data_IF_323646315155
#
_entry.id   IF_323646315155
#
_cell.length_a   1.000
_cell.length_b   1.000
_cell.length_c   1.000
_cell.angle_alpha   90.00
_cell.angle_beta   90.00
_cell.angle_gamma   90.00
#
_symmetry.space_group_name_H-M   'P 1'
#
loop_
_entity.id
_entity.type
_entity.pdbx_description
1 polymer ?
#
# COMPACT_ATOMS: atom_id res chain seq x y z
N UNK A 1 10.70 19.97 4.69
CA UNK A 1 10.09 18.65 5.14
C UNK A 1 9.46 18.25 5.93
N UNK A 2 8.27 18.12 6.04
CA UNK A 2 7.54 18.35 7.20
C UNK A 2 7.99 17.50 8.49
N UNK A 3 7.71 18.23 9.66
CA UNK A 3 8.15 17.29 11.07
C UNK A 3 7.35 15.87 11.00
N UNK A 4 5.90 15.23 10.20
CA UNK A 4 5.50 14.29 10.39
C UNK A 4 6.18 13.42 9.43
N UNK A 5 6.72 13.84 8.53
CA UNK A 5 7.10 12.78 7.50
C UNK A 5 8.67 12.23 8.00
N UNK A 6 9.05 12.74 8.78
CA UNK A 6 10.19 12.56 8.99
C UNK A 6 9.99 11.39 10.57
N UNK A 7 9.07 11.90 11.34
CA UNK A 7 8.30 10.60 12.18
C UNK A 7 8.09 9.39 11.20
N UNK A 8 6.95 9.37 10.05
CA UNK A 8 6.77 8.54 9.55
C UNK A 8 7.94 8.13 8.62
N UNK A 9 9.12 7.92 8.33
CA UNK A 9 10.48 7.07 8.19
C UNK A 9 11.00 6.71 9.29
N UNK A 10 11.05 6.84 10.32
CA UNK A 10 11.48 6.06 11.30
C UNK A 10 10.80 4.79 11.14
N UNK A 11 9.48 4.61 11.24
CA UNK A 11 8.39 3.29 10.85
C UNK A 11 8.60 2.44 9.69
N UNK A 12 8.68 3.40 8.40
CA UNK A 12 8.54 2.61 6.75
C UNK A 12 9.61 1.95 7.02
N UNK A 13 11.13 1.72 7.67
CA UNK A 13 12.02 1.02 7.64
C UNK A 13 12.33 0.17 8.62
N UNK A 14 11.27 -0.07 9.34
CA UNK A 14 11.12 -1.33 10.38
C UNK A 14 10.29 -2.40 10.50
N UNK A 15 10.90 -3.73 10.29
CA UNK A 15 10.12 -4.76 9.92
C UNK A 15 8.97 -5.90 10.82
N UNK A 16 8.80 -4.57 12.16
CA UNK A 16 7.12 -5.59 12.26
C UNK A 16 6.45 -4.38 12.23
N UNK A 17 6.13 -2.93 11.31
CA UNK A 17 5.46 -2.42 10.90
C UNK A 17 5.36 -3.16 9.17
N UNK A 18 6.18 -3.25 8.19
CA UNK A 18 6.35 -4.41 7.63
C UNK A 18 5.78 -5.47 7.55
N UNK A 19 5.66 -6.31 8.41
CA UNK A 19 4.74 -7.69 8.73
C UNK A 19 3.43 -7.47 9.32
N UNK A 20 2.48 -6.20 9.84
CA UNK A 20 1.72 -5.62 9.93
C UNK A 20 0.75 -5.23 9.01
N UNK A 21 1.32 -4.56 8.18
CA UNK A 21 1.34 -3.77 6.97
C UNK A 21 0.63 -5.13 6.08
N UNK A 22 1.86 -6.04 5.38
CA UNK A 22 1.10 -7.18 4.82
C UNK A 22 0.21 -7.38 4.91
N UNK A 23 -0.17 -8.03 6.33
CA UNK A 23 -1.76 -8.50 7.11
C UNK A 23 -2.80 -7.53 6.08
N UNK A 24 -2.70 -6.63 6.48
CA UNK A 24 -3.87 -5.54 6.33
C UNK A 24 -3.59 -5.71 4.79
N UNK A 25 -2.82 -5.02 4.03
CA UNK A 25 -2.52 -5.51 2.38
C UNK A 25 -3.14 -6.94 1.76
N UNK A 26 -3.01 -7.74 2.45
CA UNK A 26 -3.81 -9.46 2.13
C UNK A 26 -4.80 -9.28 2.32
N UNK A 27 -5.75 -8.53 3.27
CA UNK A 27 -6.79 -8.54 3.61
C UNK A 27 -7.95 -7.54 2.71
N UNK A 28 -7.07 -6.95 2.37
CA UNK A 28 -7.71 -5.55 1.73
C UNK A 28 -7.80 -6.05 0.23
N UNK A 29 -6.50 -6.11 -0.13
CA UNK A 29 -6.49 -6.91 -1.82
C UNK A 29 -7.69 -8.19 -2.18
N UNK A 30 -7.25 -9.25 -1.27
CA UNK A 30 -8.68 -10.62 -1.18
C UNK A 30 -9.83 -10.24 -1.31
N UNK A 31 -10.15 -8.63 -0.65
CA UNK A 31 -11.98 -8.58 -0.62
C UNK A 31 -11.87 -7.64 -1.73
N UNK A 32 -11.38 -6.96 -1.78
CA UNK A 32 -11.65 -6.51 -3.25
C UNK A 32 -11.43 -7.00 -4.99
N UNK A 33 -10.41 -7.59 -4.56
CA UNK A 33 -10.47 -8.92 -5.61
C UNK A 33 -11.89 -9.40 -5.57
N UNK A 34 -12.45 -10.12 -4.79
CA UNK A 34 -13.74 -10.60 -4.67
C UNK A 34 -14.69 -10.05 -4.62
N UNK A 35 -15.29 -8.62 -4.35
CA UNK A 35 -15.75 -8.07 -4.73
C UNK A 35 -15.69 -7.18 -6.51
N UNK A 36 -15.13 -7.67 -6.98
CA UNK A 36 -14.28 -6.91 -8.72
C UNK A 36 -14.89 -8.07 -9.28
N UNK A 37 -14.49 -9.37 -9.14
CA UNK A 37 -14.78 -10.58 -9.82
C UNK A 37 -15.76 -11.42 -9.35
N UNK A 38 -17.00 -11.16 -8.15
CA UNK A 38 -17.92 -11.68 -7.58
C UNK A 38 -17.90 -13.66 -7.22
N UNK A 39 -16.26 -13.17 -6.64
CA UNK A 39 -15.81 -14.51 -6.70
C UNK A 39 -14.87 -14.71 -4.88
N UNK A 40 -15.25 -15.16 -4.08
CA UNK A 40 -14.55 -16.30 -3.04
C UNK A 40 -13.01 -15.88 -3.26
N UNK A 41 -12.14 -15.10 -3.08
CA UNK A 41 -10.87 -14.25 -3.51
C UNK A 41 -10.03 -14.36 -2.14
N UNK A 42 -8.90 -15.17 -1.53
CA UNK A 42 -7.78 -15.08 -0.78
C UNK A 42 -6.63 -14.56 -1.38
N UNK A 43 -6.21 -14.01 -1.05
CA UNK A 43 -4.55 -13.92 -2.22
C UNK A 43 -3.45 -13.32 -1.15
N UNK A 44 -2.25 -13.97 -1.43
CA UNK A 44 -1.15 -13.23 -0.70
C UNK A 44 -0.14 -12.56 -2.18
N UNK A 45 -0.42 -10.99 -1.59
CA UNK A 45 -0.14 -10.17 -2.67
C UNK A 45 1.23 -10.31 -2.65
N UNK A 46 1.42 -10.34 -4.15
CA UNK A 46 3.23 -10.44 -4.39
C UNK A 46 3.79 -9.29 -3.97
N UNK A 47 5.63 -9.73 -3.71
CA UNK A 47 6.31 -9.02 -3.47
C UNK A 47 6.64 -7.89 -4.84
N UNK A 48 6.71 -8.10 -6.12
CA UNK A 48 6.61 -8.04 -7.57
C UNK A 48 5.97 -7.18 -7.48
N UNK A 49 4.41 -7.15 -7.10
CA UNK A 49 3.46 -5.85 -7.44
C UNK A 49 3.81 -4.95 -6.68
N UNK A 50 4.50 -5.36 -5.22
CA UNK A 50 4.09 -3.69 -4.88
C UNK A 50 5.57 -2.77 -5.13
N UNK A 51 6.57 -3.94 -5.49
CA UNK A 51 7.60 -3.81 -6.06
C UNK A 51 7.41 -2.68 -7.10
N UNK A 52 6.55 -2.70 -8.10
CA UNK A 52 6.31 -2.05 -9.11
C UNK A 52 5.51 -1.25 -8.48
N UNK A 53 4.63 -1.18 -7.96
CA UNK A 53 4.07 -0.07 -7.93
C UNK A 53 4.40 0.86 -6.93
N UNK A 54 5.92 0.87 -5.92
CA UNK A 54 6.55 2.03 -5.65
C UNK A 54 7.30 2.45 -6.89
N UNK A 55 7.58 2.00 -7.27
CA UNK A 55 8.49 2.54 -8.77
C UNK A 55 7.47 3.31 -9.53
N UNK A 56 6.50 3.09 -9.86
CA UNK A 56 5.12 3.32 -10.48
C UNK A 56 5.02 4.80 -10.41
N UNK A 57 4.46 4.49 -9.25
CA UNK A 57 4.05 6.16 -7.90
C UNK A 57 5.51 6.80 -7.94
N UNK A 58 6.36 6.61 -7.72
CA UNK A 58 7.79 7.45 -7.35
C UNK A 58 7.28 7.61 -5.63
N UNK A 59 6.92 6.80 -5.09
CA UNK A 59 6.88 6.87 -3.55
C UNK A 59 7.44 6.93 -2.92
N UNK A 60 8.63 6.79 -2.82
CA UNK A 60 10.57 7.09 -2.77
C UNK A 60 10.32 8.47 -2.62
N UNK A 61 9.80 9.59 -3.92
CA UNK A 61 10.40 11.02 -3.76
C UNK A 61 9.08 11.20 -3.06
N UNK A 62 7.93 11.03 -2.86
CA UNK A 62 6.55 11.54 -1.89
C UNK A 62 7.43 11.10 -0.63
N UNK A 63 7.67 10.56 -0.50
CA UNK A 63 8.29 10.51 1.46
C UNK A 63 9.59 10.94 1.10
N UNK A 64 9.66 11.47 -0.03
CA UNK A 64 11.37 12.23 0.29
C UNK A 64 12.68 11.56 0.24
N UNK A 65 12.47 10.32 -0.36
CA UNK A 65 13.12 9.71 0.04
C UNK A 65 14.46 9.23 -1.50
N UNK A 66 15.37 10.11 -1.42
CA UNK A 66 16.20 10.02 -2.83
C UNK A 66 16.72 8.11 -3.32
N UNK A 67 17.32 7.80 -2.07
CA UNK A 67 17.06 5.96 -1.94
C UNK A 67 17.56 5.88 -0.60
N UNK A 68 16.90 4.07 -1.31
CA UNK A 68 16.59 3.39 -0.04
C UNK A 68 17.50 2.60 0.97
N UNK A 69 17.80 2.40 2.39
CA UNK A 69 18.72 1.70 2.83
C UNK A 69 19.11 0.61 2.05
N UNK A 70 20.15 0.21 2.41
CA UNK A 70 21.18 -1.56 1.85
C UNK A 70 19.53 -2.25 1.73
N UNK A 71 19.54 -2.43 3.05
CA UNK A 71 18.89 -3.46 3.63
C UNK A 71 17.19 -3.38 3.82
N UNK A 72 16.97 -2.22 2.88
CA UNK A 72 14.96 -1.98 2.82
C UNK A 72 14.80 -2.07 1.06
N UNK A 73 13.70 -3.02 0.79
CA UNK A 73 12.75 -3.57 -0.27
C UNK A 73 12.11 -2.38 -0.65
N UNK A 74 11.61 -2.10 -1.52
CA UNK A 74 10.39 -1.03 -1.80
C UNK A 74 9.15 -1.53 -1.85
N UNK A 75 9.21 -3.21 -1.72
CA UNK A 75 8.04 -3.67 -0.56
C UNK A 75 8.12 -3.46 0.18
N UNK A 76 8.59 -3.72 0.77
CA UNK A 76 8.37 -3.61 2.58
C UNK A 76 8.55 -2.00 3.17
N UNK A 77 8.75 -1.47 2.13
CA UNK A 77 8.00 0.50 3.06
C UNK A 77 6.59 0.75 2.32
N UNK A 78 6.37 -0.12 1.15
CA UNK A 78 4.84 -0.11 1.22
C UNK A 78 4.30 -0.80 2.09
N UNK A 79 4.48 -2.35 2.63
CA UNK A 79 3.77 -2.64 4.16
C UNK A 79 4.09 -2.11 5.00
N UNK A 80 5.20 -1.37 5.31
CA UNK A 80 5.74 -0.54 6.32
C UNK A 80 4.69 0.28 6.62
N UNK A 81 4.85 1.06 5.17
CA UNK A 81 3.55 2.70 5.33
C UNK A 81 2.02 2.37 5.78
N UNK A 82 1.72 0.73 5.51
CA UNK A 82 0.45 0.66 5.62
C UNK A 82 -0.06 0.50 7.28
N UNK A 83 1.05 -0.71 7.68
CA UNK A 83 0.80 -0.38 9.36
C UNK A 83 1.12 0.94 9.77
N UNK A 84 2.46 1.76 9.81
CA UNK A 84 2.45 2.83 10.34
C UNK A 84 0.76 3.78 10.60
N UNK A 85 0.08 4.47 9.16
CA UNK A 85 -0.77 4.56 8.84
C UNK A 85 -2.17 4.08 9.51
N UNK A 86 -2.41 2.86 9.21
CA UNK A 86 -3.29 1.88 10.45
C UNK A 86 -3.40 1.94 11.79
N UNK A 87 -1.73 2.29 12.34
CA UNK A 87 -1.05 2.62 13.87
C UNK A 87 -2.04 3.65 14.19
N UNK A 88 -1.74 5.10 12.88
CA UNK A 88 -1.98 6.39 13.58
C UNK A 88 -3.43 6.50 13.53
N UNK A 89 -4.25 5.29 12.86
CA UNK A 89 -5.85 5.87 12.60
C UNK A 89 -6.04 6.50 11.27
N UNK A 90 -5.02 6.89 10.57
CA UNK A 90 -5.08 7.41 8.72
C UNK A 90 -5.66 6.55 8.36
N UNK A 91 -5.45 5.42 8.42
CA UNK A 91 -5.84 4.51 6.98
C UNK A 91 -7.20 3.32 7.72
N UNK A 92 -8.43 3.21 7.57
CA UNK A 92 -9.08 2.63 8.36
C UNK A 92 -8.99 1.77 6.64
N UNK A 93 -9.45 0.08 6.95
CA UNK A 93 -9.51 -1.21 6.23
C UNK A 93 -10.81 -0.78 5.21
N UNK A 94 -12.13 -0.87 5.96
CA UNK A 94 -13.62 -0.55 4.91
C UNK A 94 -13.55 0.55 4.07
N UNK A 95 -13.22 1.84 4.34
CA UNK A 95 -12.66 2.78 3.83
C UNK A 95 -11.65 2.74 2.30
N UNK A 96 -11.09 1.86 2.95
CA UNK A 96 -9.59 1.79 1.98
C UNK A 96 -10.04 1.01 0.89
N UNK A 97 -11.10 -0.43 1.17
CA UNK A 97 -11.70 -1.12 0.03
C UNK A 97 -13.24 -0.92 -0.77
N UNK A 98 -13.18 0.07 -0.12
CA UNK A 98 -14.91 0.67 -0.55
C UNK A 98 -14.16 1.82 -1.45
N UNK A 99 -13.10 2.50 -1.37
CA UNK A 99 -12.48 3.52 -2.26
C UNK A 99 -11.75 3.32 -3.17
N UNK A 100 -10.63 1.47 -3.14
CA UNK A 100 -10.36 0.95 -4.08
C UNK A 100 -11.45 0.71 -5.00
N UNK A 101 -12.80 -0.17 -4.58
CA UNK A 101 -13.45 -0.81 -5.55
C UNK A 101 -14.55 0.00 -6.42
N UNK A 102 -14.57 1.03 -5.71
CA UNK A 102 -15.20 2.17 -6.44
C UNK A 102 -14.33 2.78 -7.88
N UNK A 103 -13.21 2.91 -7.28
CA UNK A 103 -11.92 3.35 -8.10
C UNK A 103 -11.90 2.24 -9.10
N UNK A 104 -12.07 0.86 -9.00
CA UNK A 104 -11.51 -0.16 -9.97
C UNK A 104 -13.06 -0.60 -10.87
N UNK A 105 -14.02 -0.59 -9.86
CA UNK A 105 -15.03 -1.31 -10.63
C UNK A 105 -15.69 -0.89 -12.56
N UNK A 106 -15.19 0.39 -12.90
CA UNK A 106 -15.49 0.38 -14.19
C UNK A 106 -14.59 0.04 -15.42
N UNK A 107 -13.30 -0.45 -14.38
CA UNK A 107 -12.01 -1.01 -15.22
C UNK A 107 -12.04 -2.39 -15.99
N UNK A 108 -12.04 -2.11 -17.54
CA UNK A 108 -12.38 -3.31 -18.11
C UNK A 108 -11.40 -4.90 -17.75
N UNK A 109 -10.31 -4.18 -17.62
CA UNK A 109 -9.30 -5.49 -17.32
C UNK A 109 -9.02 -5.22 -15.12
N UNK A 110 -9.03 -6.17 -14.49
CA UNK A 110 -8.84 -6.29 -12.69
C UNK A 110 -7.67 -6.86 -12.88
N UNK A 111 -6.54 -6.41 -12.48
CA UNK A 111 -5.25 -7.02 -12.43
C UNK A 111 -4.83 -6.79 -11.12
N UNK A 112 -4.09 -7.06 -10.21
CA UNK A 112 -3.34 -7.29 -8.86
C UNK A 112 -2.26 -5.64 -8.70
N UNK A 113 -2.10 -5.99 -10.34
CA UNK A 113 -0.84 -5.00 -10.37
C UNK A 113 -1.36 -3.11 -10.49
N UNK A 114 -2.96 -3.66 -11.22
CA UNK A 114 -3.06 -2.48 -11.00
C UNK A 114 -3.88 -1.94 -9.60
N UNK A 115 -4.17 -2.94 -9.23
CA UNK A 115 -5.10 -2.44 -8.02
C UNK A 115 -3.61 -2.28 -6.95
N UNK A 116 -2.19 -2.79 -6.84
CA UNK A 116 -0.97 -2.50 -6.64
C UNK A 116 -0.68 -0.69 -6.74
N UNK A 117 -1.20 -0.46 -7.90
CA UNK A 117 -0.82 0.96 -7.81
C UNK A 117 -1.37 1.97 -7.45
N UNK A 118 -3.05 1.55 -7.91
CA UNK A 118 -4.38 2.43 -6.80
C UNK A 118 -4.03 2.61 -5.44
N UNK A 119 -4.07 1.52 -5.03
CA UNK A 119 -3.93 1.44 -3.48
C UNK A 119 -2.33 2.00 -3.23
N UNK A 120 -1.17 2.26 -3.61
CA UNK A 120 0.06 2.95 -3.67
C UNK A 120 -0.74 4.55 -3.77
N UNK A 121 -1.16 4.63 -4.90
CA UNK A 121 -1.77 5.72 -4.76
C UNK A 121 -2.24 6.89 -3.42
N UNK A 122 -3.55 5.63 -2.89
CA UNK A 122 -4.32 5.94 -1.99
C UNK A 122 -3.76 6.20 -0.96
N UNK A 123 -2.39 5.51 -0.64
CA UNK A 123 -1.37 5.97 0.56
C UNK A 123 -0.81 7.11 0.38
N UNK A 124 -0.25 7.50 -0.71
CA UNK A 124 0.27 8.97 -0.74
C UNK A 124 -0.62 9.86 -0.72
N UNK A 125 -1.82 9.92 -1.00
CA UNK A 125 -3.08 11.07 -0.34
C UNK A 125 -3.50 11.18 0.81
N UNK A 126 -2.72 10.28 1.81
CA UNK A 126 -3.14 10.68 2.78
C UNK A 126 -1.37 10.88 3.83
N UNK A 127 -0.33 11.17 2.68
CA UNK A 127 0.59 12.07 3.11
C UNK A 127 0.43 13.41 3.08
N UNK A 128 -0.52 13.84 2.22
CA UNK A 128 -0.58 15.64 2.30
C UNK A 128 -1.16 15.62 3.67
#
# INVERSE_FOLDING_TARGET
MSRYLRELRSKIFRKDYAKLGDSIVNCVFSIVLTLLTEKPTGIKVSNKVLREAYKVTKLGSKLGLERLPRDVNPEDVIEALVGALWLEGKLDINDSISTLYKRMRHHKLVSEKYLGIKFTELLIEMLI
#
